data_IF_550775944721
#
_entry.id   IF_550775944721
#
_cell.length_a   1.000
_cell.length_b   1.000
_cell.length_c   1.000
_cell.angle_alpha   90.00
_cell.angle_beta   90.00
_cell.angle_gamma   90.00
#
_symmetry.space_group_name_H-M   'P 1'
#
loop_
_entity.id
_entity.type
_entity.pdbx_description
1 polymer ?
#
# COMPACT_ATOMS: atom_id res chain seq x y z
N UNK A 1 -73.30 31.66 2.54
CA UNK A 1 -72.09 30.48 2.36
C UNK A 1 -71.81 30.56 3.76
N UNK A 2 -71.80 29.22 4.63
CA UNK A 2 -71.52 28.92 5.65
C UNK A 2 -70.84 28.40 5.80
N UNK A 3 -70.05 27.89 7.30
CA UNK A 3 -68.72 27.75 7.50
C UNK A 3 -68.71 26.03 7.10
N UNK A 4 -68.13 24.89 7.00
CA UNK A 4 -67.81 23.92 7.25
C UNK A 4 -68.10 23.07 9.00
N UNK A 5 -68.44 21.79 9.28
CA UNK A 5 -68.20 21.42 10.32
C UNK A 5 -66.77 20.84 10.77
N UNK A 6 -66.00 21.02 12.16
CA UNK A 6 -65.25 20.61 12.14
C UNK A 6 -64.79 19.22 12.20
N UNK A 7 -63.71 18.75 11.94
CA UNK A 7 -63.45 17.62 12.25
C UNK A 7 -62.50 16.82 12.98
N UNK A 8 -62.23 15.82 13.61
CA UNK A 8 -60.70 15.65 14.76
C UNK A 8 -59.81 15.64 14.00
N UNK A 9 -58.56 16.00 14.49
CA UNK A 9 -57.25 15.76 13.47
C UNK A 9 -56.80 14.70 13.63
N UNK A 10 -56.46 13.98 12.02
CA UNK A 10 -55.93 13.02 11.66
C UNK A 10 -55.16 12.62 12.50
N UNK A 11 -54.62 11.61 12.53
CA UNK A 11 -53.34 10.65 12.94
C UNK A 11 -52.82 9.91 12.16
N UNK A 12 -51.27 10.34 12.09
CA UNK A 12 -50.26 9.61 10.94
C UNK A 12 -48.97 9.36 11.15
N UNK A 13 -48.61 8.03 12.06
CA UNK A 13 -47.62 7.00 12.35
C UNK A 13 -46.53 7.70 12.16
N UNK A 14 -45.57 9.13 12.28
CA UNK A 14 -44.59 9.42 12.29
C UNK A 14 -44.23 11.12 11.40
N UNK A 15 -45.76 11.17 11.50
CA UNK A 15 -45.85 12.82 11.31
C UNK A 15 -46.61 13.33 11.98
N UNK A 16 -46.14 14.72 11.87
CA UNK A 16 -47.07 15.82 12.89
C UNK A 16 -47.91 16.79 11.20
N UNK A 17 -49.61 16.52 11.88
CA UNK A 17 -50.53 17.13 10.87
C UNK A 17 -50.18 18.54 11.00
N UNK A 18 -50.01 19.12 9.90
CA UNK A 18 -50.27 20.72 9.49
C UNK A 18 -51.36 21.47 9.48
N UNK A 19 -52.37 20.59 9.14
CA UNK A 19 -53.65 21.46 8.83
C UNK A 19 -53.97 20.82 7.26
N UNK A 20 -55.01 21.70 6.89
CA UNK A 20 -56.09 21.07 5.90
C UNK A 20 -55.89 21.77 4.39
N UNK A 21 -55.70 21.27 3.23
CA UNK A 21 -55.46 22.13 2.15
C UNK A 21 -56.43 21.57 1.08
N UNK A 22 -56.66 22.61 0.09
CA UNK A 22 -57.60 21.78 -0.60
C UNK A 22 -57.01 21.42 -2.30
N UNK A 23 -55.55 21.49 -2.21
CA UNK A 23 -55.13 20.94 -3.22
C UNK A 23 -54.10 19.62 -2.10
N UNK A 24 -53.58 18.52 -2.90
CA UNK A 24 -52.80 17.15 -2.48
C UNK A 24 -51.35 17.57 -1.99
N UNK A 25 -50.95 18.49 -2.71
CA UNK A 25 -49.23 19.03 -2.81
C UNK A 25 -49.22 19.97 -2.12
N UNK A 26 -50.31 20.44 -1.31
CA UNK A 26 -50.14 21.67 -0.66
C UNK A 26 -50.12 23.05 -1.02
N UNK A 27 -50.07 22.73 -2.36
CA UNK A 27 -50.13 24.28 -2.91
C UNK A 27 -51.27 24.95 -2.87
N UNK A 28 -52.62 24.63 -2.71
CA UNK A 28 -54.05 25.24 -2.50
C UNK A 28 -53.76 26.09 -1.50
N UNK A 29 -55.01 26.55 -0.90
CA UNK A 29 -55.96 27.09 0.28
C UNK A 29 -55.64 26.47 1.31
N UNK A 30 -54.93 26.90 2.61
CA UNK A 30 -55.11 26.34 3.82
C UNK A 30 -56.47 26.71 4.43
N UNK A 31 -57.00 25.72 4.19
CA UNK A 31 -58.60 25.22 5.05
C UNK A 31 -58.32 25.14 6.54
N UNK A 32 -59.22 26.38 7.19
CA UNK A 32 -59.42 26.51 8.44
C UNK A 32 -60.99 26.83 8.29
N UNK A 33 -61.37 25.70 9.47
CA UNK A 33 -63.01 25.67 9.84
C UNK A 33 -63.67 26.67 10.38
N UNK A 34 -63.32 27.84 10.96
CA UNK A 34 -63.70 28.23 12.16
C UNK A 34 -63.96 29.85 10.67
N UNK A 35 -62.71 30.17 9.42
CA UNK A 35 -63.01 31.30 8.93
C UNK A 35 -63.38 30.84 7.32
N UNK A 36 -63.11 29.46 6.92
CA UNK A 36 -63.32 29.50 5.48
C UNK A 36 -64.67 29.31 5.19
N UNK A 37 -65.11 29.92 4.31
CA UNK A 37 -66.88 30.12 3.61
C UNK A 37 -66.80 28.63 2.71
N UNK A 38 -67.83 27.94 2.89
CA UNK A 38 -68.04 26.80 1.83
C UNK A 38 -68.27 27.20 0.21
N UNK A 39 -67.77 27.29 -0.89
CA UNK A 39 -68.31 27.61 -1.87
C UNK A 39 -69.68 27.07 -2.15
N UNK A 40 -70.09 27.36 -3.69
CA UNK A 40 -71.59 26.52 -4.31
C UNK A 40 -70.95 25.41 -4.94
N UNK A 41 -70.33 24.71 -4.84
CA UNK A 41 -69.66 23.23 -4.86
C UNK A 41 -69.18 22.46 -3.79
N UNK A 42 -69.08 21.38 -4.37
CA UNK A 42 -67.84 20.33 -3.33
C UNK A 42 -66.65 20.69 -3.44
N UNK A 43 -66.19 20.63 -1.64
CA UNK A 43 -64.55 21.18 -1.71
C UNK A 43 -63.98 19.32 -0.73
N UNK A 44 -62.65 19.05 -1.85
CA UNK A 44 -61.88 17.82 -1.26
C UNK A 44 -60.87 18.67 -0.41
N UNK A 45 -61.01 18.55 0.81
CA UNK A 45 -59.74 18.65 1.89
C UNK A 45 -58.55 17.79 1.73
N UNK A 46 -57.86 17.76 1.73
CA UNK A 46 -56.36 17.21 2.07
C UNK A 46 -55.53 17.73 3.10
N UNK A 47 -55.34 16.67 3.96
CA UNK A 47 -54.47 16.64 5.10
C UNK A 47 -53.03 16.62 4.95
N UNK A 48 -52.23 17.77 5.41
CA UNK A 48 -50.98 18.68 5.31
C UNK A 48 -49.94 17.58 6.25
N UNK A 49 -48.70 16.91 5.97
CA UNK A 49 -47.97 16.49 7.13
C UNK A 49 -46.58 16.85 6.44
N UNK A 50 -46.09 16.82 8.22
CA UNK A 50 -44.51 17.46 8.77
C UNK A 50 -44.02 16.27 9.16
N UNK A 51 -43.01 15.32 8.24
CA UNK A 51 -41.99 14.18 8.75
C UNK A 51 -41.59 14.68 10.22
N UNK A 52 -41.62 13.23 11.46
CA UNK A 52 -40.62 13.87 12.20
C UNK A 52 -39.49 13.67 12.24
N UNK A 53 -38.40 14.25 12.58
CA UNK A 53 -36.98 14.49 12.68
C UNK A 53 -36.33 13.67 13.88
N UNK A 54 -35.73 12.66 12.82
CA UNK A 54 -34.87 11.56 13.90
C UNK A 54 -33.43 11.59 13.72
N UNK A 55 -32.77 11.05 14.50
CA UNK A 55 -30.83 11.04 14.95
C UNK A 55 -30.68 9.96 13.75
N UNK A 56 -29.47 10.10 13.05
CA UNK A 56 -28.69 8.77 12.24
C UNK A 56 -27.47 9.28 11.99
N UNK A 57 -26.89 8.54 13.48
CA UNK A 57 -25.70 8.39 13.89
C UNK A 57 -24.61 7.14 13.47
N UNK A 58 -23.38 7.59 13.09
CA UNK A 58 -22.29 7.02 12.53
C UNK A 58 -21.30 6.24 13.74
N UNK A 59 -21.26 5.06 13.21
CA UNK A 59 -20.33 3.98 14.15
C UNK A 59 -19.49 2.69 12.91
N UNK A 60 -17.88 3.75 12.83
CA UNK A 60 -17.42 3.35 12.23
C UNK A 60 -16.72 2.29 12.34
N UNK A 61 -16.91 1.41 13.85
CA UNK A 61 -17.19 -0.57 13.42
C UNK A 61 -15.81 -0.76 13.71
N UNK A 62 -15.10 0.09 14.70
CA UNK A 62 -13.23 -0.77 14.40
C UNK A 62 -12.60 0.00 13.31
N UNK A 63 -13.04 1.06 12.79
CA UNK A 63 -12.34 2.14 11.92
C UNK A 63 -11.21 3.15 12.53
N UNK A 64 -10.00 3.49 12.12
CA UNK A 64 -9.27 3.86 12.42
C UNK A 64 -9.01 5.92 12.46
N UNK A 65 -9.96 6.57 12.06
CA UNK A 65 -10.06 7.64 11.60
C UNK A 65 -11.51 8.05 10.23
N UNK A 66 -12.01 9.34 10.16
CA UNK A 66 -13.13 9.88 9.63
C UNK A 66 -14.28 9.71 10.47
N UNK A 67 -14.63 9.39 11.24
CA UNK A 67 -15.57 9.40 11.57
C UNK A 67 -16.94 10.74 11.75
N UNK A 68 -17.92 9.94 10.19
CA UNK A 68 -18.91 11.26 9.56
C UNK A 68 -19.38 11.47 11.22
N UNK A 69 -19.95 13.22 10.71
CA UNK A 69 -21.02 13.98 11.79
C UNK A 69 -22.50 13.05 11.68
N UNK A 70 -22.82 13.19 12.64
CA UNK A 70 -24.27 12.62 12.70
C UNK A 70 -25.46 13.77 12.18
N UNK A 71 -26.01 13.10 11.57
CA UNK A 71 -27.46 13.85 10.91
C UNK A 71 -28.73 13.90 11.79
N UNK A 72 -29.69 14.94 11.24
CA UNK A 72 -31.42 14.99 11.40
C UNK A 72 -31.86 14.59 10.59
N UNK A 73 -33.20 13.98 10.48
CA UNK A 73 -33.38 13.86 9.13
C UNK A 73 -34.77 13.11 9.60
N UNK A 74 -35.91 13.93 8.77
CA UNK A 74 -37.34 13.73 8.94
C UNK A 74 -37.59 12.22 8.62
N UNK A 75 -38.90 11.85 9.18
CA UNK A 75 -38.88 10.25 8.75
C UNK A 75 -39.55 10.49 6.69
N UNK A 76 -39.42 9.21 6.48
CA UNK A 76 -39.14 9.03 4.79
C UNK A 76 -38.67 9.83 3.52
N UNK A 77 -37.58 10.89 4.32
CA UNK A 77 -36.30 11.27 4.19
C UNK A 77 -35.31 10.37 3.71
N UNK A 78 -34.32 11.06 2.70
CA UNK A 78 -32.94 10.92 2.64
C UNK A 78 -32.50 11.38 3.52
N UNK A 79 -31.04 10.71 4.14
CA UNK A 79 -29.96 11.44 4.22
C UNK A 79 -29.29 11.63 3.40
N UNK A 80 -28.11 12.83 3.86
CA UNK A 80 -27.06 12.97 2.77
C UNK A 80 -26.02 11.88 3.19
N UNK A 81 -25.00 11.78 1.84
CA UNK A 81 -23.84 10.83 1.63
C UNK A 81 -22.77 11.82 2.29
N UNK A 82 -22.39 10.68 3.03
CA UNK A 82 -21.09 11.09 4.00
C UNK A 82 -19.46 10.09 3.19
N UNK A 83 -18.19 11.09 3.71
CA UNK A 83 -17.11 11.28 3.09
C UNK A 83 -17.11 8.97 3.80
N UNK A 84 -16.57 8.22 3.17
CA UNK A 84 -16.15 7.15 3.50
C UNK A 84 -15.14 6.87 4.77
N UNK A 85 -15.10 6.33 5.80
CA UNK A 85 -14.12 6.48 7.08
C UNK A 85 -12.76 5.36 6.92
N UNK A 86 -12.10 5.32 7.53
CA UNK A 86 -10.63 4.62 6.83
C UNK A 86 -10.25 3.48 8.10
N UNK A 87 -10.21 2.44 7.61
CA UNK A 87 -9.93 1.18 8.47
C UNK A 87 -8.46 0.69 7.52
N UNK A 88 -7.24 0.65 8.13
CA UNK A 88 -5.81 0.12 7.37
C UNK A 88 -6.16 -1.53 7.46
N UNK A 89 -5.68 -1.68 6.55
CA UNK A 89 -5.86 -3.08 6.07
C UNK A 89 -6.94 -3.64 5.80
N UNK A 90 -8.00 -2.45 5.53
CA UNK A 90 -9.19 -2.87 5.20
C UNK A 90 -9.81 -2.02 4.52
N UNK A 91 -10.92 -2.74 3.37
CA UNK A 91 -11.63 -1.95 2.20
C UNK A 91 -13.44 -1.43 2.72
N UNK A 92 -13.35 -0.24 2.84
CA UNK A 92 -15.05 -0.15 3.51
C UNK A 92 -15.59 -0.69 2.18
N UNK A 93 -16.74 -1.27 2.94
CA UNK A 93 -17.93 -1.84 1.48
C UNK A 93 -18.91 -1.21 1.55
N UNK A 94 -19.39 -0.45 2.99
CA UNK A 94 -20.91 0.06 2.97
C UNK A 94 -21.46 0.66 4.79
N UNK A 95 -22.50 0.97 4.55
CA UNK A 95 -22.85 0.94 5.67
C UNK A 95 -23.85 0.01 6.13
N UNK A 96 -24.53 -0.43 7.24
CA UNK A 96 -25.37 -1.29 7.61
C UNK A 96 -26.00 -1.31 9.29
N UNK A 97 -26.87 -1.28 9.53
CA UNK A 97 -27.91 -1.34 10.68
C UNK A 97 -27.64 -2.18 11.70
N UNK A 98 -27.04 -2.94 11.27
CA UNK A 98 -26.18 -4.14 11.95
C UNK A 98 -24.60 -4.19 12.49
N UNK A 99 -23.99 -4.59 13.38
CA UNK A 99 -22.30 -3.97 12.77
C UNK A 99 -21.65 -5.59 12.04
N UNK A 100 -22.50 -6.67 12.05
CA UNK A 100 -22.05 -8.09 11.68
C UNK A 100 -22.61 -7.78 10.22
N UNK A 101 -22.92 -6.74 9.78
CA UNK A 101 -23.18 -6.86 8.10
C UNK A 101 -24.88 -7.75 7.72
N UNK A 102 -25.62 -8.05 9.11
CA UNK A 102 -26.48 -8.93 8.70
C UNK A 102 -28.31 -7.99 8.70
N UNK A 103 -28.19 -6.75 8.76
CA UNK A 103 -29.04 -6.15 8.87
C UNK A 103 -29.47 -5.30 7.24
N UNK A 104 -29.48 -4.19 7.27
CA UNK A 104 -30.07 -3.69 6.19
C UNK A 104 -29.23 -2.63 5.83
N UNK A 105 -28.23 -2.79 4.32
CA UNK A 105 -27.46 -2.42 3.81
C UNK A 105 -27.54 -0.65 3.25
N UNK A 106 -27.40 0.25 3.75
CA UNK A 106 -27.95 1.72 3.61
C UNK A 106 -27.44 2.54 2.59
N UNK A 107 -28.85 2.72 1.87
CA UNK A 107 -27.76 3.34 0.50
C UNK A 107 -29.04 4.43 0.46
N UNK A 108 -27.80 5.64 0.67
CA UNK A 108 -28.55 7.10 0.97
C UNK A 108 -29.03 7.53 -0.49
N UNK A 109 -29.72 7.01 -1.53
CA UNK A 109 -30.05 7.32 -2.83
C UNK A 109 -31.31 6.46 -2.52
N UNK A 110 -31.39 5.37 -1.59
CA UNK A 110 -32.73 4.43 -1.84
C UNK A 110 -32.99 4.18 -1.09
N UNK A 111 -32.79 4.59 0.25
CA UNK A 111 -33.06 4.32 2.25
C UNK A 111 -33.74 5.37 2.70
N UNK A 112 -35.02 5.23 2.71
CA UNK A 112 -35.53 6.12 3.65
C UNK A 112 -35.16 6.09 5.37
N UNK A 113 -35.28 7.47 5.36
CA UNK A 113 -34.76 7.79 7.34
C UNK A 113 -36.58 6.88 7.68
N UNK A 114 -36.49 5.61 8.29
CA UNK A 114 -37.63 5.31 9.22
C UNK A 114 -38.31 6.39 10.57
N UNK A 115 -39.35 6.14 10.97
CA UNK A 115 -39.77 6.83 12.64
C UNK A 115 -39.10 6.67 13.57
N UNK A 116 -38.04 6.36 13.63
CA UNK A 116 -36.71 6.15 14.63
C UNK A 116 -35.69 6.17 14.79
N UNK A 117 -34.62 6.83 15.68
CA UNK A 117 -33.17 6.96 15.29
C UNK A 117 -32.77 5.74 14.60
N UNK A 118 -31.51 5.56 13.77
CA UNK A 118 -30.90 4.75 13.59
C UNK A 118 -29.23 5.26 13.70
N UNK A 119 -28.52 3.82 13.86
CA UNK A 119 -26.97 3.80 14.28
C UNK A 119 -26.49 2.87 12.89
N UNK A 120 -25.85 3.33 11.84
CA UNK A 120 -24.79 2.58 10.80
C UNK A 120 -23.90 2.32 11.27
N UNK A 121 -23.48 0.92 11.10
CA UNK A 121 -21.84 0.54 11.25
C UNK A 121 -21.29 0.33 9.70
N UNK A 122 -20.07 0.75 10.06
CA UNK A 122 -18.87 0.38 8.64
C UNK A 122 -19.01 -1.10 8.53
N UNK A 123 -19.44 -1.37 7.29
CA UNK A 123 -18.68 -2.43 7.07
C UNK A 123 -17.31 -2.77 6.45
N UNK A 124 -16.54 -3.97 6.85
CA UNK A 124 -15.01 -3.83 5.96
C UNK A 124 -15.26 -5.25 5.68
N UNK A 125 -14.39 -4.85 4.35
CA UNK A 125 -13.65 -6.27 4.03
C UNK A 125 -12.08 -5.95 4.27
N UNK A 126 -11.17 -7.20 4.20
CA UNK A 126 -9.91 -7.51 4.29
C UNK A 126 -9.73 -6.60 3.03
N UNK A 127 -8.38 -5.85 2.72
CA UNK A 127 -7.92 -5.17 1.29
C UNK A 127 -6.80 -6.55 0.67
N UNK A 128 -6.90 -6.96 0.49
CA UNK A 128 -6.29 -8.31 -0.56
C UNK A 128 -5.35 -8.97 -0.03
N UNK A 129 -5.40 -8.88 1.12
CA UNK A 129 -4.35 -9.61 2.14
C UNK A 129 -3.45 -11.00 1.85
N UNK A 130 -3.54 -11.01 0.69
CA UNK A 130 -3.04 -12.51 0.18
C UNK A 130 -1.74 -12.57 0.30
N UNK A 131 -1.01 -13.90 0.79
CA UNK A 131 0.51 -14.14 1.16
C UNK A 131 1.65 -13.80 0.06
N UNK A 132 1.04 -14.14 -1.34
CA UNK A 132 1.63 -13.68 -2.23
C UNK A 132 1.54 -11.78 -2.43
N UNK A 133 0.46 -11.12 -1.91
CA UNK A 133 0.68 -9.87 -2.20
C UNK A 133 0.91 -9.04 -0.77
N UNK A 134 1.20 -10.02 0.04
CA UNK A 134 1.99 -9.22 1.42
C UNK A 134 3.47 -9.15 1.40
N UNK A 135 3.99 -10.46 0.96
CA UNK A 135 5.53 -10.77 0.81
C UNK A 135 6.08 -10.65 -0.66
N UNK A 136 6.66 -9.51 -1.00
CA UNK A 136 7.18 -8.72 -2.68
C UNK A 136 8.01 -9.93 -3.07
N UNK A 137 8.62 -11.27 -2.29
CA UNK A 137 9.77 -12.09 -2.96
C UNK A 137 8.71 -13.21 -2.77
N UNK A 138 8.68 -13.96 -3.99
CA UNK A 138 7.59 -14.85 -4.58
C UNK A 138 8.35 -16.60 -3.69
N UNK A 139 9.35 -16.17 -3.50
CA UNK A 139 9.92 -17.32 -2.76
C UNK A 139 10.12 -17.40 -0.99
N UNK A 140 9.92 -16.10 -1.30
CA UNK A 140 9.33 -15.74 0.68
C UNK A 140 8.06 -15.79 0.83
N UNK A 141 7.13 -15.58 0.03
CA UNK A 141 5.59 -16.18 -0.11
C UNK A 141 5.37 -17.28 0.08
N UNK A 142 5.66 -18.18 -1.02
CA UNK A 142 5.83 -19.87 -1.09
C UNK A 142 6.10 -20.16 0.71
N UNK A 143 7.08 -20.51 0.75
CA UNK A 143 7.97 -20.77 2.07
C UNK A 143 6.59 -20.39 3.18
N UNK A 144 6.33 -19.21 3.35
CA UNK A 144 6.03 -18.17 4.31
C UNK A 144 4.31 -19.39 4.18
N UNK A 145 3.15 -19.22 3.26
CA UNK A 145 2.10 -20.27 2.43
C UNK A 145 2.44 -21.91 2.91
N UNK A 146 3.44 -22.34 2.97
CA UNK A 146 3.96 -23.86 3.17
C UNK A 146 3.61 -23.54 4.20
N UNK A 147 4.22 -22.88 5.73
CA UNK A 147 4.47 -22.69 6.91
C UNK A 147 3.42 -22.43 7.89
N UNK A 148 2.28 -21.91 7.13
CA UNK A 148 0.90 -21.33 7.71
C UNK A 148 -0.34 -21.42 6.82
N UNK A 149 -0.14 -21.91 5.96
CA UNK A 149 -1.27 -21.91 4.47
C UNK A 149 -1.58 -23.19 4.23
N UNK A 150 -1.01 -24.18 4.55
CA UNK A 150 -0.55 -25.29 3.20
C UNK A 150 -0.27 -25.09 1.75
N UNK A 151 0.37 -24.24 1.68
CA UNK A 151 1.22 -24.15 0.05
C UNK A 151 0.08 -23.21 -0.54
N UNK A 152 -0.91 -22.46 -0.16
CA UNK A 152 -1.72 -21.49 -0.87
C UNK A 152 -1.23 -20.51 -0.58
N UNK A 153 -0.38 -19.76 -1.78
CA UNK A 153 -0.11 -18.24 -1.42
C UNK A 153 -1.08 -17.27 -1.89
N UNK A 154 -1.93 -17.72 -2.28
CA UNK A 154 -3.14 -16.74 -2.11
C UNK A 154 -4.07 -16.93 -1.12
N UNK A 155 -4.28 -17.82 -0.33
CA UNK A 155 -4.76 -17.46 1.08
C UNK A 155 -4.21 -16.09 2.11
N UNK A 156 -5.59 -15.70 2.83
CA UNK A 156 -5.26 -14.48 3.14
C UNK A 156 -4.41 -14.39 4.29
N UNK A 157 -3.74 -13.78 4.95
CA UNK A 157 -2.92 -14.12 5.88
C UNK A 157 -3.74 -13.41 7.20
N UNK A 158 -3.97 -13.96 7.81
CA UNK A 158 -4.68 -14.01 9.31
C UNK A 158 -3.76 -13.17 10.23
N UNK A 159 -4.06 -13.24 11.27
CA UNK A 159 -3.16 -12.77 12.73
C UNK A 159 -3.20 -13.80 13.12
N UNK A 160 -4.06 -14.89 13.12
CA UNK A 160 -4.12 -16.23 14.07
C UNK A 160 -2.50 -17.20 13.10
N UNK A 161 -2.69 -16.91 11.86
CA UNK A 161 -1.77 -17.42 11.08
C UNK A 161 -0.38 -16.71 11.47
N UNK A 162 0.28 -15.46 11.40
CA UNK A 162 1.15 -14.62 11.77
C UNK A 162 1.79 -15.20 13.52
N UNK A 163 0.52 -15.15 13.82
CA UNK A 163 0.75 -15.70 16.11
C UNK A 163 0.65 -16.82 15.96
N UNK A 164 0.62 -18.12 14.73
CA UNK A 164 1.20 -19.46 15.07
C UNK A 164 2.29 -20.07 14.56
N UNK A 165 2.83 -18.85 13.54
CA UNK A 165 4.47 -19.26 12.94
C UNK A 165 5.62 -18.66 14.05
N UNK A 166 6.06 -20.00 14.08
CA UNK A 166 7.32 -19.83 15.37
C UNK A 166 8.29 -20.17 14.43
N UNK A 167 8.39 -20.91 13.56
CA UNK A 167 9.91 -21.63 12.67
C UNK A 167 9.53 -21.41 11.39
N UNK A 168 10.28 -21.11 10.80
CA UNK A 168 10.77 -20.75 9.29
C UNK A 168 11.81 -21.10 8.64
N UNK A 169 11.82 -22.00 8.11
CA UNK A 169 13.18 -22.78 7.06
C UNK A 169 12.98 -21.68 5.59
N UNK A 170 13.54 -20.98 5.74
CA UNK A 170 14.12 -20.56 4.70
C UNK A 170 15.63 -20.56 3.60
N UNK A 171 16.42 -21.95 4.80
CA UNK A 171 17.70 -22.18 3.63
C UNK A 171 17.22 -22.91 2.38
N UNK A 172 18.01 -22.10 1.17
CA UNK A 172 18.58 -22.91 -0.04
C UNK A 172 17.15 -22.34 -0.80
N UNK A 173 16.39 -21.15 -0.45
CA UNK A 173 15.06 -20.98 -1.31
C UNK A 173 15.60 -20.11 -2.15
N UNK A 174 16.57 -19.58 -2.37
CA UNK A 174 16.74 -18.16 -3.40
C UNK A 174 16.34 -16.97 -2.54
N UNK A 175 16.07 -16.53 -1.93
CA UNK A 175 15.30 -15.41 -1.15
C UNK A 175 16.24 -14.44 -1.43
N UNK A 176 16.33 -13.34 -2.15
CA UNK A 176 16.41 -11.98 -2.31
C UNK A 176 16.16 -11.11 -1.60
N UNK A 177 14.77 -10.85 -1.21
CA UNK A 177 14.60 -9.91 -0.48
C UNK A 177 13.49 -10.43 0.28
N UNK A 178 13.34 -9.77 1.92
CA UNK A 178 12.79 -9.98 3.12
C UNK A 178 11.88 -8.72 3.79
N UNK A 179 11.92 -7.97 2.79
CA UNK A 179 10.91 -7.01 3.36
C UNK A 179 9.37 -7.60 3.63
N UNK A 180 8.68 -7.03 4.40
CA UNK A 180 7.74 -7.53 5.47
C UNK A 180 8.05 -8.64 6.44
N UNK A 181 8.98 -9.15 6.59
CA UNK A 181 9.36 -10.11 7.35
C UNK A 181 9.09 -10.20 9.11
N UNK A 182 9.15 -8.43 8.99
CA UNK A 182 9.31 -8.00 10.28
C UNK A 182 7.50 -8.16 11.18
N UNK A 183 6.31 -8.55 9.99
CA UNK A 183 4.99 -9.24 10.58
C UNK A 183 5.12 -10.36 11.03
N UNK A 184 6.24 -10.97 11.22
CA UNK A 184 5.99 -12.49 11.96
C UNK A 184 6.92 -12.55 13.14
N UNK A 185 6.13 -11.65 14.33
CA UNK A 185 6.54 -11.29 15.75
C UNK A 185 6.92 -12.12 16.28
N UNK A 186 6.37 -13.39 15.89
CA UNK A 186 6.08 -14.36 16.63
C UNK A 186 7.93 -15.70 16.75
N UNK A 187 7.86 -15.03 15.50
CA UNK A 187 9.16 -16.29 15.42
C UNK A 187 10.24 -16.11 16.06
N UNK A 188 10.79 -17.62 16.41
CA UNK A 188 11.41 -18.06 17.42
C UNK A 188 13.09 -18.59 16.82
N UNK A 189 12.22 -19.19 15.38
CA UNK A 189 13.48 -20.07 14.32
C UNK A 189 13.40 -19.38 13.26
N UNK A 190 14.68 -18.73 12.37
CA UNK A 190 14.44 -18.35 11.00
C UNK A 190 15.66 -18.81 10.18
N UNK A 191 15.63 -19.46 9.36
CA UNK A 191 17.22 -19.98 8.60
C UNK A 191 17.05 -19.73 7.52
N UNK A 192 18.37 -18.72 7.08
CA UNK A 192 18.34 -18.14 6.00
C UNK A 192 19.59 -18.52 5.50
N UNK A 193 19.78 -19.48 5.86
CA UNK A 193 21.31 -20.18 5.04
C UNK A 193 21.25 -20.24 3.36
N UNK A 194 21.99 -19.96 2.78
CA UNK A 194 22.46 -20.47 1.25
C UNK A 194 21.50 -19.73 0.35
N UNK A 195 20.95 -18.24 0.27
CA UNK A 195 20.43 -17.65 -0.30
C UNK A 195 21.09 -16.51 -0.87
N UNK A 196 19.92 -15.14 -1.13
CA UNK A 196 20.79 -14.34 -2.28
C UNK A 196 20.87 -12.84 -1.22
N UNK A 197 20.49 -12.79 -0.44
CA UNK A 197 20.03 -11.93 0.54
C UNK A 197 21.36 -10.63 0.99
N UNK A 198 20.60 -9.64 0.08
CA UNK A 198 21.82 -8.30 0.10
C UNK A 198 21.38 -7.28 1.12
N UNK A 199 20.32 -7.28 1.39
CA UNK A 199 19.88 -6.28 2.59
C UNK A 199 18.96 -6.77 3.55
N UNK A 200 19.41 -6.95 4.68
CA UNK A 200 18.57 -7.26 5.96
C UNK A 200 17.71 -5.94 6.59
N UNK A 201 16.09 -6.12 6.20
CA UNK A 201 15.52 -4.96 6.00
C UNK A 201 15.14 -4.49 7.67
N UNK A 202 14.98 -2.83 8.00
CA UNK A 202 15.34 -2.68 9.42
C UNK A 202 14.16 -3.43 10.43
N UNK A 203 12.57 -3.68 9.75
CA UNK A 203 11.77 -4.30 10.26
C UNK A 203 11.93 -5.70 11.02
N UNK A 204 13.57 -6.55 11.09
CA UNK A 204 13.51 -7.93 11.08
C UNK A 204 13.96 -7.32 12.38
N UNK A 205 14.37 -6.52 12.85
CA UNK A 205 14.42 -6.14 14.13
C UNK A 205 12.90 -6.25 15.57
N UNK A 206 11.82 -6.11 15.01
CA UNK A 206 10.52 -6.32 15.26
C UNK A 206 10.40 -7.89 15.67
N UNK A 207 11.29 -8.62 15.83
CA UNK A 207 11.47 -10.17 15.64
C UNK A 207 12.14 -10.39 16.76
N UNK A 208 11.37 -9.58 17.95
CA UNK A 208 11.83 -9.57 19.33
C UNK A 208 12.26 -10.99 19.76
N UNK A 209 11.30 -11.91 19.52
CA UNK A 209 11.42 -13.07 19.99
C UNK A 209 11.98 -14.77 19.85
N UNK A 210 13.08 -13.86 18.74
CA UNK A 210 13.92 -14.81 17.59
C UNK A 210 14.96 -15.23 18.32
N UNK A 211 15.00 -16.67 18.71
CA UNK A 211 16.19 -17.39 19.54
C UNK A 211 17.19 -18.14 18.78
N UNK A 212 16.89 -18.49 17.72
CA UNK A 212 17.65 -18.88 16.26
C UNK A 212 17.87 -18.11 15.17
N UNK A 213 18.51 -17.97 14.60
CA UNK A 213 18.61 -17.45 13.34
C UNK A 213 20.12 -17.77 12.47
N UNK A 214 20.02 -18.33 11.48
CA UNK A 214 21.21 -18.52 10.21
C UNK A 214 21.38 -17.03 9.38
N UNK A 215 22.32 -16.97 8.79
CA UNK A 215 22.55 -15.74 7.73
C UNK A 215 23.70 -16.38 7.10
N UNK A 216 24.30 -17.12 7.13
CA UNK A 216 25.61 -17.68 6.25
C UNK A 216 25.34 -17.95 4.89
N UNK A 217 26.73 -18.33 4.20
CA UNK A 217 26.49 -18.24 2.78
C UNK A 217 25.69 -17.57 1.70
N UNK A 218 25.26 -16.41 2.38
CA UNK A 218 24.45 -15.46 0.92
C UNK A 218 25.68 -15.65 -0.43
N UNK A 219 25.13 -15.35 -1.65
CA UNK A 219 25.91 -16.13 -3.20
C UNK A 219 24.75 -15.25 -3.46
N UNK A 220 25.54 -13.83 -3.64
CA UNK A 220 24.71 -12.58 -4.61
C UNK A 220 25.48 -12.45 -6.14
N UNK A 221 24.85 -12.11 -6.83
CA UNK A 221 25.06 -12.28 -8.42
C UNK A 221 24.38 -10.46 -8.35
N UNK A 222 25.49 -9.40 -9.32
CA UNK A 222 25.58 -8.41 -9.36
C UNK A 222 24.58 -8.50 -10.87
N UNK A 223 24.31 -7.26 -11.58
CA UNK A 223 24.12 -7.35 -13.29
C UNK A 223 25.52 -7.30 -13.27
N UNK A 224 25.51 -7.91 -14.67
CA UNK A 224 26.69 -8.09 -15.56
C UNK A 224 27.32 -6.65 -15.98
N UNK A 225 28.46 -6.65 -15.91
CA UNK A 225 28.85 -4.82 -16.73
C UNK A 225 30.31 -4.87 -17.36
N UNK A 226 30.07 -4.23 -18.30
CA UNK A 226 31.50 -4.69 -19.45
C UNK A 226 33.14 -4.16 -18.52
N UNK A 227 33.60 -5.13 -19.07
CA UNK A 227 34.77 -5.22 -18.43
C UNK A 227 35.73 -3.74 -18.64
N UNK A 228 36.19 -3.33 -17.89
CA UNK A 228 37.20 -2.11 -17.59
C UNK A 228 38.90 -2.76 -16.42
N UNK A 229 39.73 -2.18 -16.97
CA UNK A 229 41.16 -2.62 -16.18
C UNK A 229 40.89 -2.03 -14.89
N UNK A 230 40.46 -1.23 -14.37
CA UNK A 230 40.03 -0.69 -13.15
C UNK A 230 38.41 -0.59 -12.78
N UNK A 231 38.05 -0.79 -11.52
CA UNK A 231 36.77 -1.40 -11.30
C UNK A 231 36.60 -0.93 -9.80
N UNK A 232 35.35 0.31 -9.30
CA UNK A 232 35.07 0.87 -7.94
C UNK A 232 33.81 0.46 -7.46
N UNK A 233 33.49 -0.43 -6.67
CA UNK A 233 32.13 -0.78 -5.82
C UNK A 233 32.42 -0.48 -4.67
N UNK A 234 31.65 0.46 -4.12
CA UNK A 234 30.83 0.86 -2.91
C UNK A 234 30.14 -0.66 -2.40
N UNK A 235 30.57 -1.46 -1.30
CA UNK A 235 29.56 -2.60 -1.38
C UNK A 235 28.27 -2.55 -0.75
N UNK A 236 27.34 -3.09 -1.69
CA UNK A 236 25.40 -2.92 -1.74
C UNK A 236 25.51 -3.71 -0.59
N UNK A 237 25.71 -4.63 0.35
CA UNK A 237 25.49 -5.23 1.28
C UNK A 237 25.39 -4.44 2.82
N UNK A 238 23.90 -4.50 3.04
CA UNK A 238 23.52 -3.67 4.61
C UNK A 238 22.75 -4.59 5.43
N UNK A 239 23.14 -4.46 6.97
CA UNK A 239 22.81 -5.12 7.87
C UNK A 239 21.64 -4.55 8.43
N UNK A 240 20.81 -5.19 9.33
CA UNK A 240 19.37 -4.56 9.85
C UNK A 240 19.34 -3.37 10.65
N UNK A 241 20.69 -2.43 10.48
CA UNK A 241 20.32 -1.05 10.99
C UNK A 241 20.76 -0.24 10.02
N UNK A 242 20.77 -0.98 8.51
CA UNK A 242 20.75 -0.09 7.26
C UNK A 242 22.25 0.53 6.98
N UNK A 243 23.47 -0.28 8.12
CA UNK A 243 24.72 0.43 7.60
C UNK A 243 25.59 -0.58 6.63
N UNK A 244 26.28 0.07 6.05
CA UNK A 244 27.04 -0.91 5.15
C UNK A 244 27.92 -2.07 5.88
N UNK A 245 27.85 -3.34 5.26
CA UNK A 245 28.66 -4.15 5.31
C UNK A 245 30.06 -4.16 4.60
N UNK A 246 31.47 -3.93 5.33
CA UNK A 246 32.47 -3.82 4.36
C UNK A 246 33.00 -4.87 3.54
N UNK A 247 33.33 -4.99 2.12
CA UNK A 247 34.03 -6.06 2.06
C UNK A 247 35.32 -6.06 3.10
N UNK A 248 35.78 -7.55 2.63
CA UNK A 248 36.98 -8.19 3.39
C UNK A 248 38.03 -8.78 2.37
N UNK A 249 37.15 -10.62 1.50
CA UNK A 249 38.97 -10.83 0.73
C UNK A 249 37.79 -11.04 -0.67
N UNK A 250 38.68 -10.76 -1.76
CA UNK A 250 38.27 -10.74 -3.00
C UNK A 250 39.10 -11.36 -3.61
N UNK A 251 38.32 -11.33 -4.99
CA UNK A 251 39.27 -12.07 -6.77
C UNK A 251 40.03 -11.03 -6.92
N UNK A 252 41.02 -11.50 -7.71
CA UNK A 252 42.07 -10.44 -8.76
C UNK A 252 43.12 -9.71 -8.03
N UNK A 253 43.32 -8.84 -8.54
CA UNK A 253 44.40 -7.54 -7.82
C UNK A 253 43.20 -6.76 -7.16
N UNK A 254 43.45 -6.35 -5.79
CA UNK A 254 42.55 -5.22 -4.87
C UNK A 254 42.70 -4.81 -4.01
N UNK A 255 42.23 -3.50 -3.32
CA UNK A 255 43.13 -3.10 -2.55
C UNK A 255 41.01 -2.61 -1.68
N UNK A 256 40.98 -2.53 -0.18
CA UNK A 256 39.94 -1.89 0.20
C UNK A 256 40.23 -0.90 0.64
N UNK A 257 39.14 0.21 1.26
CA UNK A 257 39.24 1.47 1.27
C UNK A 257 38.17 1.74 2.19
N UNK A 258 37.39 1.18 3.69
CA UNK A 258 36.43 1.39 4.47
C UNK A 258 35.15 0.45 3.88
N UNK A 259 34.25 0.91 3.11
CA UNK A 259 32.90 0.38 2.19
C UNK A 259 33.37 0.25 1.27
N UNK A 260 34.55 0.22 0.48
CA UNK A 260 34.23 0.36 -1.10
C UNK A 260 35.72 -0.56 -0.98
N UNK A 261 35.50 -1.61 -2.19
CA UNK A 261 36.58 -1.99 -2.82
C UNK A 261 36.66 -1.94 -4.30
N UNK A 262 38.55 -1.58 -5.08
CA UNK A 262 39.20 -1.09 -5.66
C UNK A 262 39.51 -2.44 -6.53
N UNK A 263 39.40 -3.04 -7.62
CA UNK A 263 39.88 -3.69 -8.85
C UNK A 263 40.71 -3.06 -9.42
N UNK A 264 42.05 -3.43 -9.85
CA UNK A 264 42.93 -2.81 -10.03
C UNK A 264 43.74 -3.65 -10.98
N UNK A 265 44.71 -3.53 -12.67
CA UNK A 265 45.56 -4.33 -13.59
C UNK A 265 45.02 -5.52 -13.25
N UNK A 266 43.33 -5.94 -13.38
CA UNK A 266 42.51 -6.84 -14.03
C UNK A 266 43.18 -7.92 -15.16
N UNK A 267 43.78 -9.28 -15.55
CA UNK A 267 43.57 -10.02 -15.98
C UNK A 267 42.69 -9.65 -17.39
N UNK A 268 42.99 -9.52 -18.67
CA UNK A 268 42.39 -9.37 -19.97
C UNK A 268 40.97 -10.69 -20.28
N UNK A 269 41.61 -11.90 -19.24
CA UNK A 269 40.77 -12.77 -19.92
C UNK A 269 39.31 -13.07 -18.32
N UNK A 270 39.65 -11.87 -17.39
CA UNK A 270 38.84 -12.48 -15.90
C UNK A 270 37.53 -11.86 -16.40
N UNK A 271 36.57 -12.77 -16.51
CA UNK A 271 34.62 -12.99 -16.21
C UNK A 271 34.16 -12.95 -15.32
N UNK A 272 34.73 -12.88 -14.04
CA UNK A 272 33.89 -12.46 -12.78
C UNK A 272 34.92 -12.25 -11.80
N UNK A 273 34.44 -10.85 -11.16
CA UNK A 273 35.18 -10.44 -9.72
C UNK A 273 34.09 -10.94 -9.05
N UNK A 274 34.85 -11.42 -7.65
CA UNK A 274 33.65 -11.51 -6.42
C UNK A 274 34.78 -10.56 -5.13
N UNK A 275 33.83 -10.53 -4.12
CA UNK A 275 34.64 -10.38 -2.86
C UNK A 275 33.38 -10.99 -1.93
N UNK A 276 33.99 -10.70 -0.38
CA UNK A 276 33.34 -11.64 0.54
C UNK A 276 33.23 -10.53 1.71
N UNK A 277 31.64 -10.85 2.55
CA UNK A 277 31.72 -9.97 3.33
C UNK A 277 31.32 -10.75 4.20
N UNK A 278 31.20 -10.25 5.81
CA UNK A 278 30.96 -10.82 7.09
C UNK A 278 30.07 -9.92 8.61
N UNK A 279 29.35 -9.87 8.85
CA UNK A 279 29.14 -9.04 9.66
C UNK A 279 28.05 -9.83 10.99
N UNK A 280 28.34 -9.71 12.10
CA UNK A 280 27.62 -10.05 13.52
C UNK A 280 26.74 -9.56 13.91
N UNK A 281 25.32 -10.21 13.52
CA UNK A 281 24.02 -9.37 13.61
C UNK A 281 23.27 -10.56 14.76
N UNK A 282 22.53 -9.14 15.69
CA UNK A 282 22.26 -9.61 16.57
C UNK A 282 20.27 -9.10 16.49
N UNK A 283 19.09 -10.25 16.49
CA UNK A 283 17.87 -9.75 16.34
C UNK A 283 17.08 -10.41 17.56
N UNK A 284 16.37 -10.00 18.22
CA UNK A 284 15.65 -10.67 19.15
C UNK A 284 17.34 -11.20 20.59
N UNK A 285 16.78 -12.65 20.96
CA UNK A 285 18.32 -13.07 21.80
C UNK A 285 19.11 -13.60 20.25
N UNK A 286 18.84 -13.68 19.37
CA UNK A 286 19.38 -14.69 18.13
C UNK A 286 20.85 -13.71 17.97
N UNK A 287 22.09 -14.60 17.70
CA UNK A 287 23.08 -13.77 17.00
C UNK A 287 23.44 -14.52 15.77
N UNK A 288 23.76 -14.28 14.93
CA UNK A 288 23.88 -14.61 13.54
C UNK A 288 25.35 -13.86 12.80
N UNK A 289 25.75 -14.98 12.00
CA UNK A 289 26.93 -14.85 11.25
C UNK A 289 26.23 -14.02 9.84
N UNK A 290 25.97 -12.95 9.19
CA UNK A 290 25.22 -12.53 8.45
C UNK A 290 26.93 -12.13 7.21
N UNK A 291 26.99 -13.46 6.34
CA UNK A 291 28.39 -13.78 5.52
C UNK A 291 27.57 -14.26 4.11
N UNK A 292 28.85 -13.86 3.31
CA UNK A 292 28.83 -14.52 1.70
C UNK A 292 29.49 -13.32 0.60
N UNK A 293 29.25 -14.35 -0.33
CA UNK A 293 29.93 -13.89 -1.65
C UNK A 293 29.08 -13.28 -2.47
N UNK A 294 29.50 -12.03 -2.95
CA UNK A 294 28.92 -10.79 -4.08
C UNK A 294 29.93 -11.16 -5.01
N UNK A 295 29.41 -11.33 -6.28
CA UNK A 295 30.13 -11.87 -7.65
C UNK A 295 29.17 -10.59 -8.36
N UNK A 296 30.47 -10.02 -9.06
CA UNK A 296 30.39 -8.90 -10.33
C UNK A 296 30.54 -9.70 -11.64
N UNK A 297 29.97 -10.25 -12.20
CA UNK A 297 29.84 -10.72 -13.72
C UNK A 297 30.23 -9.51 -14.71
N UNK A 298 31.32 -9.88 -15.41
CA UNK A 298 32.39 -9.14 -16.44
C UNK A 298 31.79 -9.39 -17.70
N UNK A 299 31.69 -8.71 -18.96
CA UNK A 299 31.42 -8.77 -20.23
C UNK A 299 32.78 -8.22 -20.79
N UNK A 300 33.31 -8.61 -22.37
CA UNK A 300 34.22 -7.76 -23.29
C UNK A 300 33.09 -7.15 -24.26
N UNK A 301 31.77 -7.71 -24.62
CA UNK A 301 31.05 -6.90 -25.67
C UNK A 301 30.70 -5.52 -25.05
N UNK A 302 30.89 -4.17 -26.12
CA UNK A 302 30.36 -3.03 -26.25
C UNK A 302 29.04 -3.21 -25.85
N UNK A 303 28.76 -2.35 -24.74
CA UNK A 303 27.19 -1.85 -24.46
C UNK A 303 26.89 -1.06 -25.78
N UNK A 304 26.12 -1.13 -26.43
CA UNK A 304 25.61 0.41 -27.74
C UNK A 304 24.96 0.98 -26.95
N UNK A 305 24.75 1.29 -25.16
CA UNK A 305 24.14 1.85 -25.33
C UNK A 305 25.10 3.12 -24.55
N UNK A 306 24.84 4.36 -24.63
CA UNK A 306 25.91 5.00 -24.06
C UNK A 306 25.81 5.68 -22.93
N UNK A 307 26.81 6.21 -22.39
CA UNK A 307 27.14 6.79 -20.66
C UNK A 307 26.34 7.09 -19.84
N UNK A 308 26.06 5.61 -18.70
CA UNK A 308 25.78 5.91 -17.79
C UNK A 308 26.38 6.30 -16.81
N UNK A 309 26.22 7.04 -15.80
CA UNK A 309 26.42 7.75 -14.95
C UNK A 309 25.50 6.37 -13.85
N UNK A 310 26.05 5.41 -13.32
CA UNK A 310 24.89 4.56 -12.31
C UNK A 310 24.24 5.62 -11.42
N UNK A 311 23.36 6.01 -10.93
CA UNK A 311 22.45 6.29 -9.53
C UNK A 311 21.74 5.69 -8.92
N UNK A 312 22.46 5.25 -8.12
CA UNK A 312 21.33 3.84 -7.44
C UNK A 312 19.94 3.84 -6.98
N UNK A 313 19.56 5.20 -7.17
CA UNK A 313 18.03 5.70 -7.17
C UNK A 313 16.93 4.92 -7.78
N UNK A 314 17.47 3.74 -8.63
CA UNK A 314 16.00 3.37 -9.13
C UNK A 314 16.39 1.79 -9.71
N UNK A 315 16.52 0.91 -8.97
CA UNK A 315 16.35 -0.75 -8.80
C UNK A 315 15.19 -0.81 -9.32
N UNK A 316 14.65 -2.20 -10.19
CA UNK A 316 13.69 -2.20 -10.23
C UNK A 316 12.46 -3.00 -9.21
N UNK A 317 11.44 -2.78 -8.42
CA UNK A 317 10.48 -3.06 -7.60
C UNK A 317 10.11 -4.51 -7.72
N UNK A 318 10.77 -5.37 -8.70
CA UNK A 318 9.90 -6.27 -9.11
C UNK A 318 10.65 -7.66 -9.76
N UNK A 319 10.76 -8.57 -8.70
CA UNK A 319 11.87 -9.86 -8.84
C UNK A 319 11.01 -10.24 -9.17
N UNK A 320 10.98 -10.79 -10.90
CA UNK A 320 11.11 -11.86 -11.30
C UNK A 320 12.46 -12.47 -11.80
N UNK A 321 13.10 -13.52 -12.07
CA UNK A 321 14.03 -14.45 -12.37
C UNK A 321 13.47 -14.85 -13.75
N UNK A 322 14.18 -13.96 -14.76
CA UNK A 322 13.43 -14.29 -16.28
C UNK A 322 15.06 -13.86 -16.91
N UNK A 323 15.77 -14.68 -17.07
CA UNK A 323 17.15 -14.33 -17.82
C UNK A 323 15.73 -14.18 -19.66
N UNK A 324 16.44 -12.59 -20.10
CA UNK A 324 16.44 -12.61 -21.75
C UNK A 324 15.80 -11.78 -22.35
N UNK A 325 16.22 -10.94 -23.03
CA UNK A 325 16.07 -9.71 -23.86
C UNK A 325 15.84 -8.20 -23.57
N UNK A 326 16.32 -7.48 -23.80
CA UNK A 326 16.36 -6.29 -24.51
C UNK A 326 15.15 -5.30 -24.86
N UNK A 327 15.38 -3.77 -24.51
CA UNK A 327 15.46 -2.71 -25.04
C UNK A 327 14.11 -2.40 -24.64
N UNK A 328 12.97 -1.38 -24.14
CA UNK A 328 11.82 -0.67 -24.00
C UNK A 328 12.30 0.84 -24.75
N UNK A 329 12.06 1.52 -25.82
CA UNK A 329 12.22 2.80 -25.72
C UNK A 329 10.84 3.46 -24.99
N UNK A 330 10.86 4.70 -24.24
CA UNK A 330 9.29 5.83 -24.79
C UNK A 330 10.32 7.32 -24.61
N UNK A 331 10.06 7.41 -26.24
CA UNK A 331 10.55 8.86 -26.82
C UNK A 331 9.54 10.07 -26.08
N UNK A 332 9.61 11.16 -25.76
CA UNK A 332 8.62 12.28 -26.35
C UNK A 332 9.39 13.41 -25.49
N UNK A 333 10.50 14.31 -26.08
CA UNK A 333 10.24 15.59 -27.56
C UNK A 333 10.05 17.22 -26.41
N UNK A 334 10.77 17.44 -26.72
CA UNK A 334 10.66 19.39 -26.22
C UNK A 334 12.40 20.00 -26.75
N UNK A 335 13.20 19.68 -27.68
CA UNK A 335 13.08 20.81 -28.86
C UNK A 335 13.68 22.27 -28.18
N UNK A 336 14.54 22.89 -28.51
CA UNK A 336 14.65 23.81 -29.55
C UNK A 336 16.16 24.10 -29.10
N UNK A 337 17.20 24.32 -30.58
CA UNK A 337 18.33 25.26 -30.84
C UNK A 337 19.04 25.54 -29.83
N UNK A 338 20.57 25.97 -30.18
CA UNK A 338 21.41 25.92 -31.43
C UNK A 338 22.89 25.82 -31.29
N UNK A 339 23.95 25.28 -32.12
CA UNK A 339 23.73 25.58 -33.45
C UNK A 339 25.38 26.65 -33.22
N UNK A 340 25.91 26.00 -33.83
CA UNK A 340 27.10 26.10 -33.95
C UNK A 340 27.81 27.36 -33.82
N UNK A 341 29.62 27.55 -33.93
CA UNK A 341 30.49 28.35 -33.85
C UNK A 341 31.80 28.13 -33.99
N UNK A 342 32.18 27.30 -34.35
CA UNK A 342 33.57 26.63 -34.91
C UNK A 342 34.62 28.13 -34.57
N UNK A 343 35.63 28.26 -33.85
CA UNK A 343 37.27 28.99 -33.94
C UNK A 343 38.86 27.91 -33.22
N UNK A 344 39.64 27.42 -34.02
CA UNK A 344 40.85 26.85 -34.85
C UNK A 344 41.34 28.33 -33.05
N UNK A 345 41.93 27.50 -32.16
CA UNK A 345 43.10 27.97 -31.81
C UNK A 345 44.45 27.68 -32.65
N UNK A 346 45.60 28.59 -32.87
CA UNK A 346 46.47 28.41 -33.64
C UNK A 346 47.52 29.75 -32.57
N UNK A 347 48.47 28.65 -32.13
CA UNK A 347 49.90 29.28 -31.65
C UNK A 347 50.19 31.18 -31.65
N UNK A 348 50.25 31.73 -30.19
CA UNK A 348 51.12 32.48 -30.20
C UNK A 348 52.12 32.86 -31.38
N UNK A 349 52.46 34.25 -31.14
CA UNK A 349 53.75 34.87 -31.52
C UNK A 349 53.32 36.55 -31.37
N UNK A 350 54.02 37.36 -30.52
CA UNK A 350 54.91 38.52 -30.62
C UNK A 350 53.74 39.95 -30.57
N UNK A 351 53.86 40.79 -29.73
CA UNK A 351 54.75 42.14 -29.60
C UNK A 351 53.75 43.05 -29.87
N UNK A 352 53.46 43.71 -28.91
CA UNK A 352 52.88 45.19 -29.17
C UNK A 352 53.94 46.40 -29.31
N UNK A 353 53.80 47.60 -30.22
CA UNK A 353 53.98 48.34 -29.92
C UNK A 353 53.39 49.68 -30.49
#
# INVERSE_FOLDING_TARGET
MGLATSVLDPSYTGYIFKGWNTAKDGTGVTWDFNTSLMPNNDVTLFAQWKGISHNLVFNINGGDRSTPNSQIIATDDFATSVSNPIRNGYSFVGWNTAPDGSGIAWDFSNTKMPNQDIMLYAIWKLSNNSIANTFSDYSLALAIADAIADGDVNASLTDDMITNCTILNLESKGIVDLREIGKLVNLRQLLLKNNEIMILPPEMRNLINLDYLTLDNQNIFLPTIQYCSFFKLVSPIKNQKGEIVPPKNSSGNYSINGNEIIWYNLDAQIKLLSFTFEDSVVIGNATANYSGTVNQPLTFEKSNDSLSILNISSLPKTGHSVFMFSSIILLTVGSLLSGIGFLKRKNNKDTNK
#
